data_IF_950701875669
#
_entry.id   IF_950701875669
#
_cell.length_a   1.000
_cell.length_b   1.000
_cell.length_c   1.000
_cell.angle_alpha   90.00
_cell.angle_beta   90.00
_cell.angle_gamma   90.00
#
_symmetry.space_group_name_H-M   'P 1'
#
loop_
_entity.id
_entity.type
_entity.pdbx_description
1 polymer ?
#
# COMPACT_ATOMS: atom_id res chain seq x y z
N UNK A 1 18.78 -5.04 8.32
CA UNK A 1 18.16 -3.00 7.31
C UNK A 1 16.59 -3.49 7.23
N UNK A 2 15.78 -2.31 7.84
CA UNK A 2 14.66 -2.93 7.61
C UNK A 2 14.29 -2.70 6.21
N UNK A 3 14.60 -2.18 4.94
CA UNK A 3 14.87 -2.46 3.78
C UNK A 3 14.68 -3.80 3.38
N UNK A 4 16.01 -4.26 4.10
CA UNK A 4 16.04 -5.71 3.32
C UNK A 4 14.58 -6.53 4.29
N UNK A 5 14.62 -6.54 5.08
CA UNK A 5 13.36 -6.83 5.66
C UNK A 5 11.98 -6.38 5.04
N UNK A 6 11.87 -5.28 4.50
CA UNK A 6 10.60 -4.78 3.54
C UNK A 6 10.71 -5.61 2.25
N UNK A 7 11.85 -5.86 1.46
CA UNK A 7 12.40 -6.18 0.26
C UNK A 7 11.83 -7.96 0.08
N UNK A 8 12.57 -8.57 1.58
CA UNK A 8 11.86 -10.09 1.90
C UNK A 8 10.51 -10.12 1.81
N UNK A 9 9.53 -9.13 2.73
CA UNK A 9 8.51 -9.30 2.91
C UNK A 9 7.70 -9.32 1.66
N UNK A 10 8.19 -8.32 0.62
CA UNK A 10 7.18 -8.46 -0.51
C UNK A 10 7.32 -9.29 -1.65
N UNK A 11 9.10 -10.19 -1.46
CA UNK A 11 8.84 -11.10 -2.17
C UNK A 11 8.48 -12.47 -1.60
N UNK A 12 8.07 -12.26 -0.03
CA UNK A 12 7.59 -13.60 0.60
C UNK A 12 6.02 -13.15 0.56
N UNK A 13 5.55 -12.17 0.57
CA UNK A 13 3.90 -11.53 0.09
C UNK A 13 3.48 -13.26 -0.26
N UNK A 14 3.94 -13.65 -1.35
CA UNK A 14 3.98 -14.72 -2.24
C UNK A 14 3.43 -15.82 -1.50
N UNK A 15 3.90 -16.14 -0.05
CA UNK A 15 3.38 -17.06 0.81
C UNK A 15 2.99 -16.85 2.17
N UNK A 16 1.91 -15.78 2.29
CA UNK A 16 1.54 -15.41 3.65
C UNK A 16 0.13 -15.11 3.13
N UNK A 17 -0.80 -15.10 4.05
CA UNK A 17 -2.23 -15.70 3.51
C UNK A 17 -3.17 -14.63 3.00
N UNK A 18 -3.81 -14.38 2.22
CA UNK A 18 -4.94 -13.79 1.38
C UNK A 18 -5.84 -13.14 2.44
N UNK A 19 -6.44 -11.55 2.24
CA UNK A 19 -7.94 -11.32 2.98
C UNK A 19 -8.60 -11.83 2.08
N UNK A 20 -9.42 -13.02 2.66
CA UNK A 20 -10.97 -13.88 1.93
C UNK A 20 -11.47 -12.55 2.16
N UNK A 21 -12.46 -12.34 1.10
CA UNK A 21 -13.34 -11.45 0.84
C UNK A 21 -14.50 -11.91 0.85
N UNK A 22 -15.47 -11.31 1.57
CA UNK A 22 -16.30 -12.06 1.96
C UNK A 22 -17.03 -12.05 1.16
N UNK A 23 -17.78 -13.18 0.75
CA UNK A 23 -18.92 -13.82 -0.08
C UNK A 23 -18.13 -14.13 -1.51
N UNK A 24 -16.22 -14.66 -1.32
CA UNK A 24 -15.94 -15.91 -2.60
C UNK A 24 -15.13 -16.66 -2.16
N UNK A 25 -16.33 -17.30 -2.12
CA UNK A 25 -16.20 -19.12 -1.61
C UNK A 25 -15.35 -19.80 -2.62
N UNK A 26 -15.36 -19.19 -4.05
CA UNK A 26 -14.59 -19.75 -5.38
C UNK A 26 -13.49 -19.37 -5.57
N UNK A 27 -12.56 -18.17 -5.32
CA UNK A 27 -11.55 -17.48 -6.03
C UNK A 27 -10.58 -17.55 -4.82
N UNK A 28 -9.84 -19.26 -4.89
CA UNK A 28 -8.62 -19.10 -4.03
C UNK A 28 -7.94 -18.62 -4.69
N UNK A 29 -7.66 -17.72 -5.53
CA UNK A 29 -6.62 -17.33 -6.80
C UNK A 29 -6.17 -15.93 -6.66
N UNK A 30 -7.12 -15.04 -6.24
CA UNK A 30 -7.16 -13.32 -5.93
C UNK A 30 -6.24 -12.89 -4.55
N UNK A 31 -5.04 -13.40 -5.01
CA UNK A 31 -4.49 -13.24 -3.75
C UNK A 31 -3.89 -10.91 -3.73
N UNK A 32 -3.77 -10.60 -2.86
CA UNK A 32 -3.57 -8.93 -2.70
C UNK A 32 -2.79 -8.81 -1.53
N UNK A 33 -1.69 -7.83 -1.43
CA UNK A 33 -0.61 -7.52 -0.35
C UNK A 33 -1.03 -5.79 0.18
N UNK A 34 -1.22 -5.98 1.15
CA UNK A 34 -1.77 -5.03 2.08
C UNK A 34 -0.24 -4.57 2.62
N UNK A 35 -0.09 -3.41 2.33
CA UNK A 35 1.15 -2.60 2.79
C UNK A 35 0.33 -1.24 3.92
N UNK A 36 0.57 -1.22 5.45
CA UNK A 36 0.34 -0.50 6.05
C UNK A 36 1.27 0.71 6.70
N UNK A 37 2.45 0.01 7.25
CA UNK A 37 4.10 0.44 7.67
C UNK A 37 4.89 0.57 6.53
N UNK A 38 5.41 1.63 6.67
CA UNK A 38 7.00 2.00 5.75
C UNK A 38 7.65 2.18 6.87
N UNK A 39 9.18 1.80 6.35
CA UNK A 39 10.26 1.89 6.91
C UNK A 39 10.08 3.66 6.79
N UNK A 40 11.50 4.24 7.87
CA UNK A 40 11.49 5.23 8.25
C UNK A 40 12.63 6.29 6.92
N UNK A 41 13.08 4.85 6.54
CA UNK A 41 14.20 5.51 5.81
C UNK A 41 13.78 5.51 3.85
N UNK A 42 12.50 5.47 3.73
CA UNK A 42 11.85 5.41 2.77
C UNK A 42 11.48 7.06 2.65
N UNK A 43 11.07 7.91 3.37
CA UNK A 43 10.60 9.09 3.84
C UNK A 43 11.88 9.93 3.95
N UNK A 44 13.24 9.45 4.29
CA UNK A 44 14.39 10.43 3.98
C UNK A 44 15.05 9.88 2.13
N UNK A 45 14.73 8.85 2.08
CA UNK A 45 15.18 8.46 0.07
C UNK A 45 14.04 8.27 -0.37
N UNK A 46 12.97 8.30 -0.84
CA UNK A 46 12.00 7.79 -1.99
C UNK A 46 12.45 7.04 -2.97
N UNK A 47 13.39 7.47 -3.13
CA UNK A 47 14.21 6.87 -4.72
C UNK A 47 14.47 5.33 -4.60
N UNK A 48 14.73 4.69 -3.32
CA UNK A 48 14.86 3.80 -2.92
C UNK A 48 13.80 2.85 -2.87
N UNK A 49 12.06 3.46 -2.77
CA UNK A 49 11.32 3.00 -2.60
C UNK A 49 10.94 2.75 -4.44
N UNK A 50 10.76 3.78 -5.02
CA UNK A 50 10.35 3.76 -6.52
C UNK A 50 11.34 2.83 -7.12
N UNK A 51 12.93 2.44 -6.97
CA UNK A 51 13.51 1.26 -7.66
C UNK A 51 13.24 0.43 -7.60
N UNK A 52 12.41 -0.28 -6.50
CA UNK A 52 12.22 -1.32 -5.54
C UNK A 52 10.52 -1.27 -6.41
N UNK A 53 9.61 -0.91 -6.61
CA UNK A 53 8.24 -0.43 -6.95
C UNK A 53 8.64 -1.23 -8.53
N UNK A 54 9.63 -0.71 -9.38
CA UNK A 54 9.90 -0.44 -11.17
C UNK A 54 10.14 -1.84 -10.93
N UNK A 55 11.13 -2.47 -9.95
CA UNK A 55 11.35 -3.52 -10.13
C UNK A 55 10.41 -4.73 -9.76
N UNK A 56 9.17 -4.76 -9.11
CA UNK A 56 7.98 -5.56 -8.53
C UNK A 56 7.19 -5.07 -10.26
N UNK A 57 6.53 -4.37 -10.32
CA UNK A 57 5.89 -3.77 -11.79
C UNK A 57 6.39 -5.18 -13.16
N UNK A 58 7.60 -4.55 -13.02
CA UNK A 58 8.28 -5.86 -14.07
C UNK A 58 8.23 -7.18 -13.93
N UNK A 59 7.59 -7.35 -13.05
CA UNK A 59 7.22 -8.96 -12.41
C UNK A 59 5.67 -9.82 -12.33
N UNK A 60 5.28 -10.94 -13.07
CA UNK A 60 3.65 -10.73 -12.74
C UNK A 60 3.58 -11.08 -11.60
N UNK A 61 3.20 -10.45 -10.55
CA UNK A 61 2.64 -10.10 -9.69
C UNK A 61 1.08 -9.87 -9.00
N UNK A 62 0.73 -10.68 -7.77
CA UNK A 62 -1.04 -10.13 -7.19
C UNK A 62 -0.61 -8.79 -7.39
N UNK A 63 -1.82 -7.93 -7.02
CA UNK A 63 -1.98 -6.26 -6.60
C UNK A 63 -1.55 -5.98 -5.17
N UNK A 64 -0.78 -4.92 -5.16
CA UNK A 64 -0.19 -4.80 -4.42
C UNK A 64 -0.84 -3.25 -3.54
N UNK A 65 -1.34 -3.27 -2.70
CA UNK A 65 -2.43 -1.35 -1.79
C UNK A 65 -1.60 -1.37 -0.98
N UNK A 66 -1.48 -0.02 -0.63
CA UNK A 66 -0.48 0.58 0.25
C UNK A 66 -1.26 1.76 0.97
N UNK A 67 -1.43 1.38 2.00
CA UNK A 67 -2.71 2.23 2.96
C UNK A 67 -1.82 3.28 3.55
N UNK A 68 -1.73 4.55 3.25
CA UNK A 68 -0.58 5.63 3.55
C UNK A 68 -2.35 6.75 4.34
N UNK A 69 -1.86 6.71 5.72
CA UNK A 69 -2.49 8.13 6.72
C UNK A 69 -1.79 8.69 6.93
N UNK A 70 -2.65 9.67 6.05
CA UNK A 70 -2.52 10.68 6.44
C UNK A 70 -2.68 12.12 7.00
N UNK A 71 -1.76 12.55 8.06
CA UNK A 71 -1.62 13.32 9.05
C UNK A 71 -2.63 14.51 8.94
N UNK A 72 -3.27 15.06 9.68
CA UNK A 72 -4.20 16.62 9.19
C UNK A 72 -3.28 17.76 9.36
N UNK A 73 -1.92 17.75 9.20
CA UNK A 73 -0.98 18.51 9.25
C UNK A 73 0.07 18.74 7.96
N UNK A 74 -0.43 17.55 6.80
CA UNK A 74 -0.24 18.18 5.67
C UNK A 74 0.06 16.53 4.57
N UNK A 75 -0.22 16.78 3.54
CA UNK A 75 -0.55 15.75 2.17
C UNK A 75 0.68 15.93 1.95
N UNK A 76 1.91 15.58 2.83
CA UNK A 76 3.32 15.49 2.46
C UNK A 76 3.89 13.78 2.53
N UNK A 77 3.37 13.45 3.25
CA UNK A 77 3.59 11.56 3.37
C UNK A 77 3.03 10.99 2.13
N UNK A 78 2.04 11.14 1.25
CA UNK A 78 1.62 10.57 -0.18
C UNK A 78 2.68 11.31 -0.94
N UNK A 79 2.39 12.65 -1.11
CA UNK A 79 3.75 12.72 -2.10
C UNK A 79 5.37 12.51 -2.03
N UNK A 80 5.67 12.30 -0.84
CA UNK A 80 7.06 11.77 -0.61
C UNK A 80 7.33 10.97 -1.19
N UNK A 81 6.66 9.80 -0.61
CA UNK A 81 6.44 8.48 -1.39
C UNK A 81 6.49 8.19 -2.76
N UNK A 82 5.09 8.49 -2.91
CA UNK A 82 4.52 8.61 -4.07
C UNK A 82 3.68 9.55 -5.02
N UNK A 83 5.14 10.44 -5.10
CA UNK A 83 4.97 11.96 -6.03
C UNK A 83 3.82 11.22 -7.30
N UNK A 84 3.43 12.15 -8.11
CA UNK A 84 2.34 12.04 -9.15
C UNK A 84 3.14 11.24 -10.49
N UNK A 85 4.27 11.45 -10.51
CA UNK A 85 5.54 10.99 -11.76
C UNK A 85 5.66 9.46 -11.51
N UNK A 86 6.07 9.16 -10.13
CA UNK A 86 5.74 7.90 -10.07
C UNK A 86 4.19 7.03 -10.08
N UNK A 87 3.08 7.89 -10.25
CA UNK A 87 1.71 7.06 -9.75
C UNK A 87 1.76 6.80 -11.16
N UNK A 88 2.10 8.27 -11.66
CA UNK A 88 1.69 7.60 -13.30
C UNK A 88 2.83 6.64 -13.80
N UNK A 89 3.96 6.65 -13.78
CA UNK A 89 5.00 5.79 -14.39
C UNK A 89 4.46 4.60 -14.06
N UNK A 90 3.92 4.19 -12.68
CA UNK A 90 3.88 2.96 -12.31
C UNK A 90 2.17 2.39 -12.28
N UNK A 91 1.34 3.53 -12.65
CA UNK A 91 -0.24 3.05 -13.11
C UNK A 91 -0.74 3.14 -11.33
N UNK A 92 0.00 3.46 -10.67
CA UNK A 92 -0.93 3.70 -9.20
C UNK A 92 -2.35 4.06 -9.14
N UNK A 93 -3.26 3.52 -8.96
CA UNK A 93 -4.42 4.37 -8.43
C UNK A 93 -4.61 4.58 -7.07
N UNK A 94 -5.02 5.92 -6.34
CA UNK A 94 -5.01 6.06 -5.40
C UNK A 94 -6.52 6.76 -4.97
N UNK A 95 -6.85 5.94 -4.01
CA UNK A 95 -7.85 6.07 -3.31
C UNK A 95 -8.19 6.59 -2.16
N UNK A 96 -8.84 8.03 -1.99
CA UNK A 96 -8.51 9.46 -1.12
C UNK A 96 -9.97 8.36 -0.37
N UNK A 97 -9.83 8.50 1.03
CA UNK A 97 -10.93 8.83 2.01
C UNK A 97 -11.33 10.03 2.64
N UNK A 98 -12.23 10.40 2.79
CA UNK A 98 -12.60 11.88 3.28
C UNK A 98 -13.04 11.40 4.81
N UNK A 99 -11.90 12.41 5.40
CA UNK A 99 -12.41 12.16 6.79
C UNK A 99 -14.16 12.85 7.30
N UNK A 100 -14.61 11.56 8.14
CA UNK A 100 -16.01 11.18 8.74
C UNK A 100 -15.46 11.58 10.36
N UNK A 101 -17.06 12.15 10.67
CA UNK A 101 -16.56 12.30 12.48
C UNK A 101 -16.88 11.06 13.02
N UNK A 102 -16.07 10.65 14.19
CA UNK A 102 -15.92 9.68 14.99
C UNK A 102 -17.59 9.31 14.85
N UNK A 103 -18.36 10.88 15.65
CA UNK A 103 -20.44 9.74 15.78
C UNK A 103 -20.43 9.73 14.62
N UNK A 104 -20.12 9.48 13.42
CA UNK A 104 -21.36 9.19 12.16
C UNK A 104 -20.46 8.09 11.98
N UNK A 105 -18.75 7.97 12.07
CA UNK A 105 -18.50 6.21 12.22
C UNK A 105 -19.44 5.15 13.05
N UNK A 106 -19.62 5.76 14.21
CA UNK A 106 -20.05 4.71 15.42
C UNK A 106 -21.77 4.49 14.71
N UNK A 107 -21.98 5.35 14.72
CA UNK A 107 -23.76 5.18 13.63
C UNK A 107 -24.07 3.91 12.44
N UNK A 108 -22.97 3.88 11.57
CA UNK A 108 -22.91 3.46 10.80
C UNK A 108 -22.43 1.67 11.18
N UNK A 109 -21.52 1.70 12.42
CA UNK A 109 -21.46 0.43 12.95
C UNK A 109 -22.40 -0.27 13.55
N UNK A 110 -23.47 0.38 14.26
CA UNK A 110 -24.46 -0.16 15.16
C UNK A 110 -25.47 -0.62 14.28
#
# INVERSE_FOLDING_TARGET
SQIVQFQDFLLRANKYRCLKMAGDEKATDRKLTLVEDFPNQFYRQPRSLHDMLRCFVRRPQYPLVFVVSDCPSGDGRLQSLFPREIQKELAISCISFNPVPPTTMMKALS
#
